data_IF_387329675595
#
_entry.id   IF_387329675595
#
_cell.length_a   1.000
_cell.length_b   1.000
_cell.length_c   1.000
_cell.angle_alpha   90.00
_cell.angle_beta   90.00
_cell.angle_gamma   90.00
#
_symmetry.space_group_name_H-M   'P 1'
#
loop_
_entity.id
_entity.type
_entity.pdbx_description
1 polymer ?
#
# COMPACT_ATOMS: atom_id res chain seq x y z
N UNK A 1 17.49 9.07 -0.61
CA UNK A 1 17.54 7.24 -0.27
C UNK A 1 18.84 6.73 -0.21
N UNK A 2 19.33 5.97 0.57
CA UNK A 2 20.39 5.03 0.04
C UNK A 2 20.67 3.96 -0.71
N UNK A 3 21.39 3.89 -0.95
CA UNK A 3 21.58 2.95 -2.13
C UNK A 3 21.05 1.46 -1.82
N UNK A 4 21.37 0.96 -0.63
CA UNK A 4 21.00 -0.04 0.27
C UNK A 4 19.31 -0.30 0.14
N UNK A 5 18.89 0.73 0.22
CA UNK A 5 17.63 1.03 0.27
C UNK A 5 16.67 0.74 -1.13
N UNK A 6 17.48 1.76 -2.03
CA UNK A 6 16.93 1.09 -3.30
C UNK A 6 17.30 0.12 -4.32
N UNK A 7 18.30 -1.05 -3.76
CA UNK A 7 18.50 -2.41 -3.91
C UNK A 7 17.70 -3.82 -3.32
N UNK A 8 17.40 -2.51 -2.08
CA UNK A 8 16.21 -3.92 -1.39
C UNK A 8 14.55 -3.45 -1.98
N UNK A 9 14.13 -2.34 -2.53
CA UNK A 9 13.00 -2.27 -2.89
C UNK A 9 13.04 -2.70 -4.48
N UNK A 10 13.97 -3.04 -5.26
CA UNK A 10 13.76 -3.49 -6.46
C UNK A 10 14.07 -4.98 -6.24
N UNK A 11 14.51 -5.46 -5.40
CA UNK A 11 14.05 -6.90 -4.88
C UNK A 11 13.44 -7.71 -4.75
N UNK A 12 12.16 -6.45 -3.81
CA UNK A 12 10.71 -6.77 -3.43
C UNK A 12 9.94 -6.85 -4.93
N UNK A 13 10.37 -5.70 -5.92
CA UNK A 13 9.62 -5.29 -7.03
C UNK A 13 9.68 -6.94 -7.79
N UNK A 14 10.51 -7.33 -8.20
CA UNK A 14 10.94 -8.76 -8.74
C UNK A 14 9.50 -9.66 -7.99
N UNK A 15 10.16 -10.12 -7.17
CA UNK A 15 9.38 -10.97 -5.95
C UNK A 15 8.18 -11.01 -6.22
N UNK A 16 7.28 -9.06 -5.90
CA UNK A 16 6.45 -9.04 -6.78
C UNK A 16 6.00 -9.78 -8.41
N UNK A 17 6.84 -10.10 -9.22
CA UNK A 17 6.77 -9.90 -10.77
C UNK A 17 6.66 -8.59 -11.46
N UNK A 18 6.53 -7.37 -10.29
CA UNK A 18 6.83 -6.29 -11.27
C UNK A 18 8.04 -5.64 -11.47
N UNK A 19 7.77 -4.92 -12.90
CA UNK A 19 9.27 -3.80 -13.59
C UNK A 19 9.11 -2.95 -12.83
N UNK A 20 10.70 -1.98 -13.18
CA UNK A 20 10.97 -0.88 -12.60
C UNK A 20 9.87 0.60 -13.19
N UNK A 21 9.38 -0.36 -14.48
CA UNK A 21 8.16 0.69 -15.30
C UNK A 21 7.18 0.72 -14.45
N UNK A 22 6.48 -0.33 -13.97
CA UNK A 22 5.28 -0.03 -13.04
C UNK A 22 5.73 0.63 -11.87
N UNK A 23 6.79 0.63 -11.37
CA UNK A 23 6.75 1.62 -9.91
C UNK A 23 7.09 2.88 -10.44
N UNK A 24 7.65 3.10 -11.90
CA UNK A 24 7.82 4.40 -12.28
C UNK A 24 6.10 4.57 -12.45
N UNK A 25 5.40 3.75 -13.23
CA UNK A 25 3.92 3.98 -13.36
C UNK A 25 3.11 5.06 -11.96
N UNK A 26 3.18 3.70 -10.42
CA UNK A 26 2.53 4.03 -9.70
C UNK A 26 3.25 5.72 -9.34
N UNK A 27 4.56 6.07 -9.32
CA UNK A 27 5.16 6.59 -8.74
C UNK A 27 4.38 7.98 -8.97
N UNK A 28 4.53 8.25 -10.79
CA UNK A 28 3.71 9.21 -11.74
C UNK A 28 2.31 9.42 -11.34
N UNK A 29 1.58 8.59 -11.03
CA UNK A 29 0.40 8.49 -10.24
C UNK A 29 0.15 9.14 -8.75
N UNK A 30 0.91 8.26 -7.92
CA UNK A 30 0.78 9.35 -6.86
C UNK A 30 1.47 11.41 -6.91
N UNK A 31 2.21 11.61 -7.64
CA UNK A 31 2.36 12.98 -8.13
C UNK A 31 1.21 13.86 -8.75
N UNK A 32 0.67 12.53 -9.55
CA UNK A 32 -0.76 13.47 -10.07
C UNK A 32 -1.81 13.34 -9.33
N UNK A 33 -1.81 12.61 -7.94
CA UNK A 33 -2.87 12.62 -6.54
C UNK A 33 -2.49 13.92 -6.24
N UNK A 34 -1.17 13.73 -5.83
CA UNK A 34 -0.87 15.18 -4.81
C UNK A 34 -1.06 16.22 -5.68
N UNK A 35 -1.15 16.51 -6.93
CA UNK A 35 -2.06 17.84 -7.58
C UNK A 35 -3.00 18.00 -7.58
N UNK A 36 -3.97 17.09 -7.75
CA UNK A 36 -5.49 16.49 -8.11
C UNK A 36 -6.24 17.63 -6.84
N UNK A 37 -7.13 18.00 -7.66
CA UNK A 37 -8.10 18.32 -6.52
C UNK A 37 -9.04 17.87 -5.50
N UNK A 38 -8.65 16.36 -5.59
CA UNK A 38 -9.30 15.59 -4.79
C UNK A 38 -9.20 15.57 -3.02
N UNK A 39 -10.43 15.64 -2.82
CA UNK A 39 -9.85 15.24 -1.26
C UNK A 39 -9.20 14.09 -0.57
N UNK A 40 -8.03 14.47 -0.21
CA UNK A 40 -7.10 13.65 0.01
C UNK A 40 -7.63 13.00 1.46
N UNK A 41 -8.16 13.70 2.02
CA UNK A 41 -8.49 13.20 3.34
C UNK A 41 -9.70 12.16 3.60
N UNK A 42 -10.36 12.38 2.64
CA UNK A 42 -11.39 11.35 2.35
C UNK A 42 -10.92 10.36 2.01
N UNK A 43 -9.57 10.18 1.02
CA UNK A 43 -9.39 8.90 0.44
C UNK A 43 -8.38 7.90 1.45
N UNK A 44 -7.98 8.99 2.58
CA UNK A 44 -7.07 8.02 3.77
C UNK A 44 -8.58 7.22 4.26
N UNK A 45 -7.75 5.84 4.09
CA UNK A 45 -8.97 5.14 4.81
C UNK A 45 -8.20 4.27 6.18
N UNK A 46 -8.26 3.80 6.86
CA UNK A 46 -8.13 3.17 8.31
C UNK A 46 -7.55 1.84 7.94
N UNK A 47 -6.19 1.73 7.96
CA UNK A 47 -6.36 -0.21 7.87
C UNK A 47 -6.43 -1.01 8.81
N UNK A 48 -6.63 -0.75 9.56
CA UNK A 48 -7.73 -1.78 10.73
C UNK A 48 -9.06 -1.74 10.68
N UNK A 49 -9.73 -0.27 11.18
CA UNK A 49 -10.75 -0.04 11.20
C UNK A 49 -11.73 -0.30 9.86
N UNK A 50 -11.44 0.57 8.95
CA UNK A 50 -12.36 0.40 7.75
C UNK A 50 -11.87 -1.15 7.02
N UNK A 51 -10.65 -1.33 6.32
CA UNK A 51 -9.97 -2.30 5.77
C UNK A 51 -10.27 -3.64 6.55
N UNK A 52 -9.89 -3.70 7.87
CA UNK A 52 -9.97 -4.97 8.85
C UNK A 52 -8.43 -5.71 8.75
N UNK A 53 -7.69 -4.87 8.19
CA UNK A 53 -6.34 -5.13 8.26
C UNK A 53 -5.41 -4.96 9.27
N UNK A 54 -4.34 -5.81 9.54
CA UNK A 54 -2.99 -5.77 10.51
C UNK A 54 -1.96 -5.89 9.41
N UNK A 55 -0.98 -4.60 9.51
CA UNK A 55 0.22 -4.16 9.46
C UNK A 55 1.27 -5.24 9.85
N UNK A 56 2.01 -5.81 9.02
CA UNK A 56 2.96 -6.67 9.39
C UNK A 56 4.24 -6.21 8.65
N UNK A 57 5.57 -6.69 8.68
CA UNK A 57 6.51 -6.85 8.09
C UNK A 57 6.84 -8.26 7.62
N UNK A 58 7.40 -8.07 6.67
CA UNK A 58 7.30 -9.54 6.11
C UNK A 58 9.19 -9.38 5.94
N UNK A 59 9.67 -10.76 6.37
CA UNK A 59 11.02 -11.19 6.42
C UNK A 59 11.41 -12.39 5.65
N UNK A 60 12.68 -13.07 5.02
CA UNK A 60 12.57 -14.25 4.25
C UNK A 60 12.05 -15.23 4.95
N UNK A 61 12.19 -15.50 6.38
CA UNK A 61 11.41 -16.34 7.31
C UNK A 61 9.90 -16.36 7.69
N UNK A 62 9.47 -15.58 7.95
CA UNK A 62 8.29 -14.85 9.20
C UNK A 62 7.39 -14.12 8.47
N UNK A 63 6.42 -13.72 9.02
CA UNK A 63 5.43 -12.34 8.70
C UNK A 63 5.33 -12.12 10.32
N UNK A 64 5.60 -10.69 10.62
CA UNK A 64 5.89 -10.59 11.82
C UNK A 64 5.29 -8.89 12.28
N UNK A 65 3.51 -9.32 13.35
CA UNK A 65 2.89 -8.05 13.44
C UNK A 65 3.40 -7.00 13.93
N UNK A 66 3.49 -5.57 13.03
CA UNK A 66 3.66 -4.66 13.77
C UNK A 66 2.69 -4.61 14.71
N UNK A 67 3.10 -4.02 16.39
CA UNK A 67 2.49 -3.54 17.26
C UNK A 67 2.04 -2.37 17.57
N UNK A 68 3.00 -1.24 17.23
CA UNK A 68 2.61 0.17 17.14
C UNK A 68 2.49 0.65 15.63
N UNK A 69 2.13 0.80 14.72
CA UNK A 69 2.21 0.97 13.39
C UNK A 69 2.41 2.98 13.34
N UNK A 70 2.77 3.54 12.69
CA UNK A 70 3.42 4.58 13.00
C UNK A 70 2.13 5.50 11.97
N UNK A 71 1.99 4.46 10.42
CA UNK A 71 1.19 5.15 9.67
C UNK A 71 -0.07 4.24 9.73
N UNK A 72 -1.27 4.36 10.35
CA UNK A 72 -2.21 3.62 10.19
C UNK A 72 -3.40 4.19 9.88
N UNK A 73 -3.39 4.70 8.47
CA UNK A 73 -4.60 5.12 7.01
C UNK A 73 -3.20 4.87 6.06
N UNK A 74 -4.52 4.59 4.69
CA UNK A 74 -3.57 3.97 3.57
C UNK A 74 -4.38 4.64 2.45
N UNK A 75 -4.04 5.04 1.17
CA UNK A 75 -4.68 5.07 -0.16
C UNK A 75 -4.08 4.45 -1.15
N UNK A 76 -4.82 4.60 -2.04
CA UNK A 76 -4.98 3.86 -3.57
C UNK A 76 -3.42 3.80 -4.46
N UNK A 77 -2.98 5.25 -4.06
CA UNK A 77 -1.94 6.14 -4.59
C UNK A 77 -0.72 6.41 -3.57
N UNK A 78 -1.00 5.44 -2.12
CA UNK A 78 0.51 5.52 -1.52
C UNK A 78 0.62 3.71 -0.77
N UNK A 79 -0.47 2.60 -0.75
CA UNK A 79 -0.44 1.58 -0.86
C UNK A 79 1.10 0.84 -1.12
N UNK A 80 1.54 1.10 -2.80
CA UNK A 80 2.85 0.27 -2.95
C UNK A 80 3.94 0.97 -2.25
N UNK A 81 3.70 1.95 -1.43
CA UNK A 81 5.27 2.32 -0.64
C UNK A 81 5.02 1.63 0.90
N UNK A 82 4.19 0.98 0.96
CA UNK A 82 3.92 0.30 1.86
C UNK A 82 4.91 -1.52 1.62
N UNK A 83 4.61 -2.15 0.51
CA UNK A 83 4.77 -3.21 -0.06
C UNK A 83 6.39 -3.00 -0.30
N UNK A 84 6.78 -2.10 -1.37
CA UNK A 84 7.89 -1.76 -2.29
C UNK A 84 9.25 -1.10 -1.33
N UNK A 85 8.47 -0.20 -0.72
CA UNK A 85 9.52 0.60 -0.21
C UNK A 85 9.70 0.34 1.18
N UNK A 86 8.74 0.11 2.44
CA UNK A 86 8.49 -0.19 3.65
C UNK A 86 8.69 -2.03 3.68
N UNK A 87 8.43 -2.83 2.69
CA UNK A 87 8.55 -4.27 2.89
C UNK A 87 7.04 -4.78 3.93
N UNK A 88 6.35 -3.75 4.09
CA UNK A 88 5.08 -4.37 4.54
C UNK A 88 4.23 -5.26 3.88
N UNK A 89 3.56 -6.11 4.70
CA UNK A 89 2.45 -6.80 4.35
C UNK A 89 0.98 -6.53 5.22
N UNK A 90 -0.12 -6.72 4.28
CA UNK A 90 -1.01 -6.92 5.33
C UNK A 90 -2.04 -7.74 5.79
N UNK A 91 -2.37 -8.54 6.67
CA UNK A 91 -2.95 -9.94 6.84
C UNK A 91 -4.48 -9.41 7.51
N UNK A 92 -5.70 -10.32 7.18
CA UNK A 92 -7.02 -10.83 7.85
C UNK A 92 -6.16 -11.00 9.26
N UNK A 93 -7.52 -11.28 10.26
CA UNK A 93 -7.80 -11.73 11.71
C UNK A 93 -7.17 -12.98 11.64
N UNK A 94 -7.82 -13.91 10.65
CA UNK A 94 -7.78 -14.86 10.04
C UNK A 94 -5.86 -15.50 9.66
N UNK A 95 -5.05 -14.40 9.41
CA UNK A 95 -3.76 -14.88 9.01
C UNK A 95 -3.56 -15.20 7.32
N UNK A 96 -4.29 -14.95 6.36
CA UNK A 96 -4.33 -14.76 5.13
C UNK A 96 -3.85 -13.54 4.87
N UNK A 97 -2.91 -13.31 4.12
CA UNK A 97 -1.90 -12.51 3.85
C UNK A 97 -2.23 -12.10 2.29
N UNK A 98 -2.89 -10.75 2.36
CA UNK A 98 -2.95 -9.68 0.97
C UNK A 98 -1.76 -8.96 -0.27
N UNK A 99 -2.44 -9.52 -0.98
CA UNK A 99 -1.38 -8.43 -2.64
C UNK A 99 -1.47 -7.33 -1.94
N UNK A 100 -0.19 -6.62 -3.01
CA UNK A 100 -1.24 -5.63 -2.89
C UNK A 100 -1.63 -4.57 -3.81
N UNK A 101 -2.24 -5.34 -4.90
CA UNK A 101 -3.23 -5.47 -5.63
C UNK A 101 -4.33 -5.79 -5.23
N UNK A 102 -4.73 -7.08 -4.16
CA UNK A 102 -5.99 -6.83 -2.95
C UNK A 102 -6.31 -6.12 -2.49
N UNK A 103 -5.19 -5.34 -1.91
CA UNK A 103 -5.52 -4.10 -1.15
C UNK A 103 -5.98 -3.32 -1.63
N UNK A 104 -5.45 -2.72 -3.17
CA UNK A 104 -5.81 -1.74 -4.17
C UNK A 104 -7.65 -1.97 -4.39
N UNK A 105 -7.82 -3.24 -4.83
CA UNK A 105 -9.30 -3.57 -4.78
C UNK A 105 -10.01 -3.09 -3.41
N UNK A 106 -9.55 -3.82 -2.00
CA UNK A 106 -10.36 -3.07 -1.18
C UNK A 106 -10.55 -1.62 -1.08
N UNK A 107 -9.37 -0.82 -1.28
CA UNK A 107 -9.81 0.96 -1.36
C UNK A 107 -10.62 0.93 -2.75
N UNK A 108 -10.44 0.48 -3.43
CA UNK A 108 -11.36 0.80 -4.48
C UNK A 108 -12.68 0.31 -4.03
N UNK A 109 -13.53 -0.52 -3.81
CA UNK A 109 -14.48 -1.57 -3.20
C UNK A 109 -15.31 0.13 -1.93
N UNK A 110 -13.88 0.45 -0.71
CA UNK A 110 -14.44 1.49 0.15
C UNK A 110 -15.02 2.39 -0.57
N UNK A 111 -14.01 2.94 -1.71
CA UNK A 111 -14.78 4.30 -2.15
C UNK A 111 -15.79 4.13 -2.92
N UNK A 112 -16.19 2.95 -3.43
CA UNK A 112 -17.26 2.75 -4.32
C UNK A 112 -18.39 2.67 -3.28
N UNK A 113 -18.55 1.75 -2.16
CA UNK A 113 -19.83 2.06 -1.20
C UNK A 113 -19.95 3.45 -0.91
N UNK A 114 -18.73 4.06 -0.39
CA UNK A 114 -18.62 5.32 0.09
C UNK A 114 -19.21 6.59 -0.71
N UNK A 115 -19.48 6.55 -2.05
CA UNK A 115 -19.65 7.25 -3.13
C UNK A 115 -18.14 8.12 -3.04
N UNK A 116 -17.27 7.51 -2.88
CA UNK A 116 -15.98 8.51 -3.06
C UNK A 116 -15.01 8.72 -3.83
N UNK A 117 -15.39 9.67 -4.82
CA UNK A 117 -14.31 10.33 -6.04
C UNK A 117 -13.11 10.32 -5.53
N UNK A 118 -12.39 8.95 -6.11
CA UNK A 118 -11.16 8.79 -6.50
C UNK A 118 -10.24 8.65 -7.46
N UNK A 119 -10.76 8.96 -8.33
CA UNK A 119 -10.25 8.50 -10.22
C UNK A 119 -9.86 10.17 -10.23
N UNK A 120 -8.61 10.13 -10.98
CA UNK A 120 -7.19 11.28 -11.38
C UNK A 120 -7.33 11.28 -12.82
#
# INVERSE_FOLDING_TARGET
>A
MSEEFRKEAFKRLEQMGLTKKDLFIKEKNLRKFIKSDLDHYKLMVDIEKDLGLIQCRKTDKRIIKIKNPIIIKVDLYTVFKFYINLGHVFRDKNGRVYSMEEVEQLLINYYEKNNIQYKI
#
